data_IF_147181691452
#
_entry.id   IF_147181691452
#
_cell.length_a   1.000
_cell.length_b   1.000
_cell.length_c   1.000
_cell.angle_alpha   90.00
_cell.angle_beta   90.00
_cell.angle_gamma   90.00
#
_symmetry.space_group_name_H-M   'P 1'
#
loop_
_entity.id
_entity.type
_entity.pdbx_description
1 polymer ?
#
# COMPACT_ATOMS: atom_id res chain seq x y z
N UNK A 1 -4.82 -1.33 -7.24
CA UNK A 1 -4.55 -0.46 -5.79
C UNK A 1 -4.57 0.47 -6.05
N UNK A 2 -4.54 2.22 -5.08
CA UNK A 2 -3.93 3.26 -5.52
C UNK A 2 -2.49 3.09 -5.36
N UNK A 3 -1.91 2.49 -4.37
CA UNK A 3 -0.29 2.52 -4.53
C UNK A 3 0.31 2.25 -6.10
N UNK A 4 0.12 1.52 -6.81
CA UNK A 4 -0.31 1.60 -8.55
C UNK A 4 -0.29 2.68 -9.32
N UNK A 5 -1.36 3.71 -8.75
CA UNK A 5 -1.37 5.17 -9.58
C UNK A 5 -0.05 6.28 -9.37
N UNK A 6 0.59 6.20 -8.78
CA UNK A 6 1.35 7.34 -8.64
C UNK A 6 0.99 8.72 -8.81
N UNK A 7 2.02 9.24 -7.77
CA UNK A 7 1.43 10.60 -7.35
C UNK A 7 0.86 11.64 -8.34
N UNK A 8 1.24 11.89 -9.27
CA UNK A 8 1.05 12.67 -10.51
C UNK A 8 -0.39 12.29 -10.87
N UNK A 9 -1.17 11.10 -10.57
CA UNK A 9 -2.26 10.72 -11.35
C UNK A 9 -2.95 10.26 -10.07
N UNK A 10 -2.80 10.94 -9.08
CA UNK A 10 -4.14 10.82 -7.62
C UNK A 10 -5.05 12.13 -8.33
N UNK A 11 -4.78 13.21 -8.62
CA UNK A 11 -6.11 13.58 -9.50
C UNK A 11 -7.15 12.87 -10.22
N UNK A 12 -6.21 12.43 -11.29
CA UNK A 12 -7.58 11.78 -12.48
C UNK A 12 -7.87 10.97 -11.66
N UNK A 13 -7.76 9.84 -10.64
CA UNK A 13 -8.01 8.71 -10.17
C UNK A 13 -9.21 8.75 -8.97
N UNK A 14 -9.02 10.05 -8.04
CA UNK A 14 -9.86 10.68 -6.95
C UNK A 14 -11.45 11.25 -8.52
N UNK A 15 -11.07 12.32 -9.58
CA UNK A 15 -11.66 12.32 -10.26
C UNK A 15 -12.78 11.24 -11.09
N UNK A 16 -12.07 10.31 -11.35
CA UNK A 16 -12.71 9.04 -11.98
C UNK A 16 -13.96 8.37 -10.40
N UNK A 17 -13.37 8.67 -9.66
CA UNK A 17 -14.41 8.14 -8.14
C UNK A 17 -15.37 9.12 -8.19
N UNK A 18 -15.18 10.00 -8.02
CA UNK A 18 -16.10 11.13 -8.16
C UNK A 18 -17.04 11.45 -9.37
N UNK A 19 -17.18 11.04 -10.20
CA UNK A 19 -17.33 10.95 -11.54
C UNK A 19 -18.50 9.42 -11.20
N UNK A 20 -17.86 8.72 -10.83
CA UNK A 20 -18.51 7.21 -10.87
C UNK A 20 -19.57 7.45 -9.75
N UNK A 21 -19.37 8.25 -8.61
CA UNK A 21 -20.88 8.22 -7.02
C UNK A 21 -21.88 8.90 -8.04
N UNK A 22 -23.08 9.02 -7.55
CA UNK A 22 -24.52 9.74 -7.49
C UNK A 22 -24.16 10.63 -6.26
N UNK A 23 -24.57 11.94 -6.17
CA UNK A 23 -24.49 12.39 -4.52
C UNK A 23 -24.72 11.58 -3.43
N UNK A 24 -24.19 12.00 -2.65
CA UNK A 24 -24.34 10.94 -1.29
C UNK A 24 -23.82 9.42 -1.57
N UNK A 25 -23.30 8.95 -3.00
CA UNK A 25 -23.29 8.43 -3.12
C UNK A 25 -21.41 7.99 -2.29
N UNK A 26 -21.43 6.56 -1.75
CA UNK A 26 -20.19 5.88 -0.93
C UNK A 26 -19.17 5.14 -1.96
N UNK A 27 -17.85 5.30 -1.56
CA UNK A 27 -16.77 4.69 -2.37
C UNK A 27 -16.04 4.22 -0.87
N UNK A 28 -15.61 2.49 -0.64
CA UNK A 28 -14.54 2.18 -0.12
C UNK A 28 -13.45 2.06 -0.62
N UNK A 29 -12.24 2.63 0.18
CA UNK A 29 -10.82 3.00 -0.29
C UNK A 29 -10.02 2.12 0.43
N UNK A 30 -9.46 1.20 0.34
CA UNK A 30 -8.12 0.77 0.99
C UNK A 30 -7.09 1.07 0.15
N UNK A 31 -6.19 1.45 0.92
CA UNK A 31 -4.43 1.75 0.47
C UNK A 31 -3.36 1.83 1.57
N UNK A 32 -2.07 1.41 1.44
CA UNK A 32 -1.28 1.89 2.18
C UNK A 32 -0.30 3.09 2.30
N UNK A 33 -0.11 3.60 3.24
CA UNK A 33 0.57 4.92 3.54
C UNK A 33 1.63 4.76 4.27
N UNK A 34 2.64 6.06 3.82
CA UNK A 34 3.86 6.16 4.29
C UNK A 34 3.66 7.51 5.52
N UNK A 35 4.35 7.89 6.74
CA UNK A 35 4.45 9.02 7.31
C UNK A 35 4.51 9.76 6.11
N UNK A 36 4.14 10.93 6.29
CA UNK A 36 4.00 12.03 5.49
C UNK A 36 5.43 13.13 5.74
N UNK A 37 6.00 12.65 6.93
CA UNK A 37 7.64 13.62 7.50
C UNK A 37 8.68 13.05 6.44
N UNK A 38 8.62 11.20 5.71
CA UNK A 38 9.57 11.00 5.24
C UNK A 38 8.86 11.02 3.13
N UNK A 39 7.98 11.71 3.10
CA UNK A 39 6.99 10.96 1.98
C UNK A 39 8.05 11.90 1.05
N UNK A 40 8.54 12.99 0.87
CA UNK A 40 9.20 13.91 0.29
C UNK A 40 10.41 13.28 -0.55
N UNK A 41 11.45 12.81 0.71
CA UNK A 41 12.93 11.69 0.74
C UNK A 41 12.38 10.54 -0.23
N UNK A 42 11.31 9.54 0.35
CA UNK A 42 10.42 8.71 -0.43
C UNK A 42 10.95 8.87 -1.52
N UNK A 43 9.57 9.97 -2.47
CA UNK A 43 8.92 9.77 -3.79
C UNK A 43 9.73 10.13 -4.38
N UNK A 44 11.00 10.71 -4.19
CA UNK A 44 12.50 11.16 -5.19
C UNK A 44 13.01 9.99 -5.22
N UNK A 45 13.20 8.96 -4.52
CA UNK A 45 14.40 7.79 -4.62
C UNK A 45 13.80 6.28 -5.29
N UNK A 46 14.41 5.91 -5.72
CA UNK A 46 13.91 4.15 -6.00
C UNK A 46 14.49 3.49 -4.97
N UNK A 47 13.70 3.31 -4.06
CA UNK A 47 13.69 1.98 -2.82
C UNK A 47 13.99 0.68 -3.35
N UNK A 48 14.50 -0.57 -2.39
CA UNK A 48 14.48 -1.65 -2.51
C UNK A 48 13.24 -2.46 -3.49
N UNK A 49 11.99 -2.35 -2.99
CA UNK A 49 10.28 -2.86 -3.27
C UNK A 49 10.19 -2.20 -4.51
N UNK A 50 10.46 -0.63 -4.74
CA UNK A 50 10.51 -0.20 -6.29
C UNK A 50 11.05 -1.08 -7.75
N UNK A 51 12.39 -1.43 -6.97
CA UNK A 51 13.29 -1.75 -7.87
C UNK A 51 12.99 -3.30 -7.86
N UNK A 52 12.67 -4.28 -7.01
CA UNK A 52 12.65 -5.71 -7.30
C UNK A 52 11.15 -6.53 -6.88
N UNK A 53 10.21 -5.82 -6.46
CA UNK A 53 8.68 -6.03 -5.85
C UNK A 53 7.59 -5.72 -6.43
N UNK A 54 8.09 -4.73 -6.84
CA UNK A 54 6.87 -3.44 -7.27
C UNK A 54 7.00 -2.40 -8.04
N UNK A 55 7.94 -2.36 -9.05
CA UNK A 55 8.05 -1.33 -10.05
C UNK A 55 7.03 -0.29 -10.56
N UNK A 56 7.06 0.73 -9.81
CA UNK A 56 6.51 1.86 -10.55
C UNK A 56 5.44 2.19 -9.02
N UNK A 57 5.72 1.21 -8.07
CA UNK A 57 4.63 1.49 -6.67
C UNK A 57 4.88 2.51 -5.95
N UNK A 58 3.88 3.43 -5.08
CA UNK A 58 4.08 4.52 -4.64
C UNK A 58 3.20 4.70 -3.04
N UNK A 59 3.83 4.04 -2.45
CA UNK A 59 2.93 4.82 -1.26
C UNK A 59 1.89 5.82 -1.10
N UNK A 60 0.89 5.88 -0.05
CA UNK A 60 0.36 7.56 0.14
C UNK A 60 0.51 8.15 1.25
N UNK A 61 0.76 9.88 0.70
CA UNK A 61 0.90 10.36 2.19
C UNK A 61 -0.92 10.93 2.24
N UNK A 62 -1.20 10.10 3.63
CA UNK A 62 -1.96 10.34 3.16
C UNK A 62 -3.16 12.04 3.45
N UNK A 63 -2.62 12.91 4.27
CA UNK A 63 -2.42 14.44 3.86
C UNK A 63 -3.06 14.77 3.04
N UNK A 64 -1.92 14.40 2.44
CA UNK A 64 -1.86 14.95 0.58
C UNK A 64 -3.14 14.41 -0.67
N UNK A 65 -3.11 12.88 -0.17
CA UNK A 65 -4.27 12.31 -0.47
C UNK A 65 -5.81 13.17 -0.43
N UNK A 66 -6.03 12.74 0.72
CA UNK A 66 -6.92 13.45 1.43
C UNK A 66 -7.90 14.80 1.04
N UNK A 67 -6.61 16.08 1.11
CA UNK A 67 -6.92 16.86 0.56
C UNK A 67 -7.25 17.03 -0.83
N UNK A 68 -6.56 16.15 -1.64
CA UNK A 68 -6.88 15.89 -2.96
C UNK A 68 -8.53 15.55 -3.45
N UNK A 69 -8.67 14.38 -2.24
CA UNK A 69 -9.89 14.23 -2.20
C UNK A 69 -11.15 14.93 -2.02
N UNK A 70 -10.93 16.01 -0.99
CA UNK A 70 -12.19 16.59 -0.10
C UNK A 70 -12.02 18.17 -1.32
N UNK A 71 -10.98 18.03 -2.38
CA UNK A 71 -10.91 19.62 -2.90
C UNK A 71 -12.01 18.54 -4.27
N UNK A 72 -12.74 17.43 -4.53
CA UNK A 72 -13.04 17.09 -5.43
C UNK A 72 -14.32 16.58 -5.11
N UNK A 73 -15.20 17.13 -3.58
CA UNK A 73 -16.28 16.70 -3.08
C UNK A 73 -16.54 15.51 -2.26
N UNK A 74 -15.22 14.61 -2.34
CA UNK A 74 -15.63 13.45 -1.88
C UNK A 74 -15.32 13.54 -0.22
N UNK A 75 -16.19 13.24 0.19
CA UNK A 75 -15.76 14.08 2.02
C UNK A 75 -14.74 12.10 2.41
N UNK A 76 -13.89 12.48 3.12
CA UNK A 76 -13.35 11.64 4.10
C UNK A 76 -13.95 10.72 5.52
N UNK A 77 -14.35 10.39 5.04
CA UNK A 77 -15.27 9.45 6.24
C UNK A 77 -14.76 7.89 6.87
N UNK A 78 -14.73 7.56 8.31
CA UNK A 78 -14.37 6.25 9.24
C UNK A 78 -13.18 5.68 8.68
N UNK A 79 -11.99 6.67 8.80
CA UNK A 79 -10.80 5.73 8.34
C UNK A 79 -10.72 5.51 9.37
N UNK A 80 -9.74 4.38 9.01
CA UNK A 80 -9.85 2.86 10.26
C UNK A 80 -8.11 2.46 9.68
N UNK A 81 -7.62 2.35 10.41
CA UNK A 81 -6.45 1.47 10.66
C UNK A 81 -6.03 0.13 10.87
N UNK A 82 -5.19 -0.43 9.72
CA UNK A 82 -5.29 -1.58 10.22
C UNK A 82 -3.69 -2.40 10.27
N UNK A 83 -2.09 -1.47 10.51
CA UNK A 83 -1.27 -1.66 10.24
C UNK A 83 -0.71 -3.05 11.00
N UNK A 84 -0.63 -3.03 12.24
CA UNK A 84 -0.47 -4.36 13.46
C UNK A 84 -1.31 -5.65 12.21
N UNK A 85 -2.57 -5.63 12.04
CA UNK A 85 -2.73 -6.87 11.56
C UNK A 85 -1.83 -7.16 10.34
N UNK A 86 -1.76 -5.92 9.28
CA UNK A 86 -0.69 -6.29 7.79
C UNK A 86 0.42 -6.49 8.27
N UNK A 87 1.29 -6.35 9.50
CA UNK A 87 2.15 -6.97 10.05
C UNK A 87 2.30 -7.97 10.28
N UNK A 88 1.25 -8.64 11.26
CA UNK A 88 0.48 -10.36 11.24
C UNK A 88 0.39 -11.08 9.78
N UNK A 89 -0.27 -10.33 8.99
CA UNK A 89 -0.37 -10.82 7.38
C UNK A 89 0.67 -11.25 7.24
N UNK A 90 2.21 -10.57 6.91
CA UNK A 90 3.46 -10.33 6.57
C UNK A 90 4.14 -11.62 6.71
N UNK A 91 3.89 -11.76 8.12
CA UNK A 91 4.49 -12.80 9.39
C UNK A 91 3.90 -14.13 8.90
N UNK A 92 2.46 -14.04 8.67
CA UNK A 92 1.92 -15.44 8.23
C UNK A 92 2.42 -15.82 7.26
N UNK A 93 2.46 -14.86 5.86
CA UNK A 93 3.08 -15.22 4.37
C UNK A 93 4.48 -15.93 4.25
N UNK A 94 5.24 -14.98 5.31
CA UNK A 94 6.86 -15.57 5.40
C UNK A 94 6.76 -17.03 6.28
N UNK A 95 5.86 -17.81 7.26
CA UNK A 95 6.00 -18.76 8.09
C UNK A 95 5.90 -19.62 6.66
N UNK A 96 4.53 -19.44 6.33
CA UNK A 96 4.00 -20.46 4.97
C UNK A 96 5.46 -20.34 3.71
N UNK A 97 5.71 -19.12 3.69
CA UNK A 97 6.56 -19.39 2.44
C UNK A 97 7.88 -20.63 3.14
N UNK A 98 8.38 -20.40 3.88
CA UNK A 98 9.67 -20.93 4.47
C UNK A 98 8.93 -22.53 5.12
N UNK A 99 8.12 -22.74 5.09
CA UNK A 99 7.74 -23.69 4.89
C UNK A 99 7.14 -24.36 3.63
N UNK A 100 6.77 -23.70 2.67
CA UNK A 100 7.40 -24.10 1.34
C UNK A 100 8.19 -24.53 0.78
N UNK A 101 9.22 -23.93 0.86
CA UNK A 101 11.18 -23.53 0.48
C UNK A 101 11.02 -25.42 1.20
N UNK A 102 11.13 -25.47 2.24
CA UNK A 102 12.12 -26.74 3.21
C UNK A 102 11.11 -27.94 2.88
N UNK A 103 9.91 -27.87 2.64
CA UNK A 103 9.42 -28.62 1.34
C UNK A 103 9.30 -29.02 0.48
N UNK A 104 10.33 -28.23 -0.30
CA UNK A 104 10.86 -28.36 -1.68
C UNK A 104 9.41 -28.04 -2.80
N UNK A 105 8.30 -27.43 -2.46
CA UNK A 105 6.98 -27.27 -2.78
C UNK A 105 7.01 -25.70 -3.66
N UNK A 106 8.39 -25.02 -4.36
CA UNK A 106 8.93 -24.05 -5.25
C UNK A 106 8.64 -24.38 -6.57
N UNK A 107 8.93 -23.68 -7.45
CA UNK A 107 9.05 -24.35 -8.80
C UNK A 107 10.26 -24.41 -8.63
N UNK A 108 11.10 -24.84 -9.51
CA UNK A 108 12.54 -24.93 -10.10
C UNK A 108 13.13 -23.55 -10.60
N UNK A 109 12.43 -22.61 -11.19
CA UNK A 109 12.35 -21.16 -11.95
C UNK A 109 13.16 -20.39 -10.49
N UNK A 110 12.48 -20.87 -8.95
CA UNK A 110 12.34 -19.82 -7.80
C UNK A 110 14.24 -20.64 -6.86
N UNK A 111 15.09 -20.00 -7.54
CA UNK A 111 16.39 -20.52 -7.64
C UNK A 111 16.78 -19.38 -5.64
N UNK A 112 17.88 -20.27 -5.30
CA UNK A 112 17.93 -19.64 -3.28
C UNK A 112 18.05 -17.65 -3.92
N UNK A 113 18.16 -17.68 -4.60
CA UNK A 113 18.40 -16.07 -4.88
C UNK A 113 16.97 -15.33 -4.86
N UNK A 114 16.00 -15.76 -5.28
CA UNK A 114 14.53 -15.86 -5.34
C UNK A 114 13.79 -15.69 -3.86
N UNK A 115 14.11 -17.36 -3.27
CA UNK A 115 14.42 -17.48 -1.78
C UNK A 115 14.35 -16.57 -1.18
N UNK A 116 15.67 -15.57 -1.43
CA UNK A 116 16.30 -14.24 -0.18
C UNK A 116 15.77 -13.29 -0.54
N UNK A 117 15.56 -12.82 -1.76
CA UNK A 117 15.35 -11.55 -2.48
C UNK A 117 13.43 -11.91 -1.49
N UNK A 118 12.85 -12.65 -1.79
CA UNK A 118 11.26 -12.46 -1.32
C UNK A 118 10.66 -12.61 0.27
N UNK A 119 11.92 -13.67 0.82
CA UNK A 119 11.87 -13.49 2.33
C UNK A 119 12.08 -12.34 3.16
N UNK A 120 13.15 -11.58 2.20
CA UNK A 120 13.51 -10.54 2.72
C UNK A 120 12.56 -9.16 2.67
N UNK A 121 11.87 -8.92 1.19
CA UNK A 121 10.64 -8.38 0.84
C UNK A 121 9.38 -8.25 2.41
N UNK A 122 9.02 -9.80 2.51
CA UNK A 122 7.98 -10.08 3.75
C UNK A 122 8.64 -9.36 4.81
N UNK A 123 9.89 -9.37 5.40
CA UNK A 123 10.30 -8.77 6.89
C UNK A 123 10.29 -7.35 6.32
N UNK A 124 11.05 -7.32 5.52
CA UNK A 124 11.42 -5.68 5.02
C UNK A 124 9.97 -4.83 5.92
N UNK A 125 8.47 -5.83 4.85
CA UNK A 125 7.27 -4.93 4.76
C UNK A 125 7.44 -5.20 6.32
N UNK A 126 6.82 -6.24 7.09
CA UNK A 126 6.93 -6.46 8.64
C UNK A 126 7.17 -5.77 9.29
N UNK A 127 8.07 -5.35 9.33
CA UNK A 127 9.39 -4.43 10.09
C UNK A 127 8.96 -3.02 9.63
N UNK A 128 8.18 -2.66 8.39
CA UNK A 128 7.50 -1.43 7.89
C UNK A 128 6.02 -1.16 8.74
N UNK A 129 5.33 -2.00 8.92
CA UNK A 129 4.25 -1.98 9.18
C UNK A 129 4.45 -1.74 11.02
N UNK A 130 5.52 -3.24 11.75
CA UNK A 130 5.61 -2.65 12.92
C UNK A 130 6.06 -1.60 13.49
N UNK A 131 7.23 -0.93 12.79
CA UNK A 131 7.73 0.46 12.90
C UNK A 131 6.52 1.45 12.90
N UNK A 132 5.47 1.35 12.62
CA UNK A 132 4.37 2.43 12.11
C UNK A 132 5.18 3.71 11.47
N UNK A 133 6.21 3.02 9.85
CA UNK A 133 6.58 3.93 9.18
C UNK A 133 5.66 3.85 8.03
N UNK A 134 4.63 2.70 7.95
CA UNK A 134 4.00 3.09 7.12
C UNK A 134 2.37 2.13 7.45
N UNK A 135 1.19 2.58 7.37
CA UNK A 135 -0.04 1.79 7.53
C UNK A 135 -0.93 1.09 6.51
N UNK A 136 -2.01 0.26 6.47
CA UNK A 136 -2.43 0.06 5.63
C UNK A 136 -3.97 0.77 6.54
N UNK A 137 -5.11 1.12 5.43
CA UNK A 137 -6.11 1.90 6.17
C UNK A 137 -7.39 1.65 4.84
N UNK A 138 -8.03 1.63 5.77
CA UNK A 138 -10.03 2.09 4.48
C UNK A 138 -10.28 3.23 5.06
N UNK A 139 -11.13 3.74 3.92
CA UNK A 139 -11.38 5.03 4.08
C UNK A 139 -12.94 5.16 3.54
N UNK A 140 -13.74 5.71 3.98
CA UNK A 140 -15.26 6.08 3.37
C UNK A 140 -14.89 7.14 2.84
N UNK A 141 -15.47 7.41 1.29
CA UNK A 141 -15.43 8.57 0.44
C UNK A 141 -16.88 8.84 0.23
N UNK A 142 -17.39 9.53 0.38
CA UNK A 142 -18.86 10.21 0.17
C UNK A 142 -19.39 11.44 -0.60
N UNK A 143 -19.79 11.22 -1.59
CA UNK A 143 -20.01 12.31 -2.63
C UNK A 143 -20.74 13.18 -2.02
N UNK A 144 -19.99 14.79 -1.89
CA UNK A 144 -21.37 15.91 -1.36
C UNK A 144 -22.01 16.26 -2.61
#
# INVERSE_FOLDING_TARGET
MVEAVGEEYWPVYLDAIARALKPGGRAALQYISIDDAIFDSYSRSVDFIQRYVFPGGMLLSEPRFRALAEARGLAWEDRRGFGLHYAETLRRWRVAFDAAVAEGRLPARFDARFVALWRYYLMYCEGGFLGGGIDVAQVTLVKR
#
